data_IF_070065239466
#
_entry.id   IF_070065239466
#
_cell.length_a   1.000
_cell.length_b   1.000
_cell.length_c   1.000
_cell.angle_alpha   90.00
_cell.angle_beta   90.00
_cell.angle_gamma   90.00
#
_symmetry.space_group_name_H-M   'P 1'
#
loop_
_entity.id
_entity.type
_entity.pdbx_description
1 polymer ?
#
# COMPACT_ATOMS: atom_id res chain seq x y z
N UNK A 1 -0.73 3.71 -14.76
CA UNK A 1 -0.63 3.86 -13.73
C UNK A 1 -0.82 2.80 -12.99
N UNK A 2 -2.30 2.96 -12.85
CA UNK A 2 -3.62 2.36 -11.84
C UNK A 2 -2.52 0.77 -11.63
N UNK A 3 -1.78 0.49 -12.71
CA UNK A 3 -1.48 -1.31 -12.28
C UNK A 3 -0.23 -1.01 -11.57
N UNK A 4 0.61 0.34 -11.70
CA UNK A 4 1.89 0.48 -10.98
C UNK A 4 1.49 0.65 -9.87
N UNK A 5 0.53 1.05 -9.44
CA UNK A 5 0.25 1.71 -8.05
C UNK A 5 -0.16 -0.03 -6.94
N UNK A 6 -0.58 -1.11 -7.70
CA UNK A 6 -0.90 -1.96 -6.91
C UNK A 6 0.48 -2.75 -6.37
N UNK A 7 1.36 -2.55 -7.18
CA UNK A 7 2.72 -2.77 -6.71
C UNK A 7 3.86 -1.99 -5.59
N UNK A 8 2.62 -0.62 -5.53
CA UNK A 8 3.90 0.18 -4.66
C UNK A 8 3.84 -0.44 -3.27
N UNK A 9 4.87 0.01 -2.38
CA UNK A 9 4.83 -0.76 -1.51
C UNK A 9 5.69 -2.26 -1.05
N UNK A 10 6.38 -2.44 -2.34
CA UNK A 10 7.54 -3.59 -2.42
C UNK A 10 8.69 -3.42 -1.37
N UNK A 11 8.68 -1.67 -1.67
CA UNK A 11 10.15 -1.39 -1.02
C UNK A 11 10.01 -1.30 0.85
N UNK A 12 8.56 -1.24 1.12
CA UNK A 12 8.42 -1.69 2.31
C UNK A 12 9.27 -2.79 3.48
N UNK A 13 9.51 -3.47 2.24
CA UNK A 13 10.13 -5.18 3.23
C UNK A 13 11.42 -4.37 3.18
N UNK A 14 11.90 -3.61 2.55
CA UNK A 14 13.68 -3.40 2.55
C UNK A 14 13.31 -2.29 4.10
N UNK A 15 12.68 -1.31 4.44
CA UNK A 15 12.08 -0.79 5.51
C UNK A 15 12.24 -1.78 6.70
N UNK A 16 11.38 -2.94 6.27
CA UNK A 16 11.21 -3.72 7.71
C UNK A 16 12.52 -4.95 7.61
N UNK A 17 13.30 -4.50 6.52
CA UNK A 17 14.61 -5.46 6.41
C UNK A 17 15.12 -4.78 7.13
N UNK A 18 15.48 -3.93 7.58
CA UNK A 18 16.32 -2.99 8.37
C UNK A 18 16.23 -3.57 9.88
N UNK A 19 14.54 -3.67 9.93
CA UNK A 19 14.62 -3.99 11.70
C UNK A 19 13.97 -5.53 12.10
N UNK A 20 14.05 -6.75 11.02
CA UNK A 20 13.61 -8.21 11.32
C UNK A 20 14.63 -8.48 11.37
N UNK A 21 14.69 -9.21 12.93
CA UNK A 21 15.35 -10.71 13.25
C UNK A 21 15.67 -11.55 12.10
N UNK A 22 16.75 -11.78 11.71
CA UNK A 22 17.39 -12.73 10.84
C UNK A 22 16.90 -12.11 9.75
N UNK A 23 16.93 -11.43 8.89
CA UNK A 23 16.04 -10.79 7.30
C UNK A 23 16.39 -11.59 6.44
N UNK A 24 18.06 -12.67 6.16
CA UNK A 24 17.99 -13.26 5.28
C UNK A 24 17.56 -14.80 5.04
N UNK A 25 16.67 -15.00 6.28
CA UNK A 25 16.03 -16.17 6.28
C UNK A 25 14.53 -15.89 6.29
N UNK A 26 13.59 -14.64 6.97
CA UNK A 26 12.29 -14.21 7.60
C UNK A 26 12.24 -13.95 6.39
N UNK A 27 12.51 -12.58 5.68
CA UNK A 27 11.86 -12.09 4.48
C UNK A 27 11.88 -12.88 3.16
N UNK A 28 12.38 -13.99 2.41
CA UNK A 28 12.13 -14.59 1.50
C UNK A 28 11.08 -15.74 1.71
N UNK A 29 11.03 -15.88 2.87
CA UNK A 29 10.36 -16.98 3.67
C UNK A 29 8.65 -16.41 3.72
N UNK A 30 8.61 -15.07 4.08
CA UNK A 30 7.46 -14.33 4.80
C UNK A 30 6.58 -13.97 2.78
N UNK A 31 7.83 -12.99 2.35
CA UNK A 31 7.32 -13.10 0.70
C UNK A 31 6.38 -14.48 0.27
N UNK A 32 7.33 -15.36 -0.01
CA UNK A 32 6.71 -16.63 -0.61
C UNK A 32 5.27 -17.27 -0.22
N UNK A 33 5.40 -16.77 1.15
CA UNK A 33 4.10 -17.36 1.83
C UNK A 33 2.95 -16.09 1.04
N UNK A 34 3.42 -15.02 1.40
CA UNK A 34 2.20 -13.91 1.00
C UNK A 34 2.23 -13.72 -0.52
N UNK A 35 2.98 -14.28 -1.40
CA UNK A 35 2.96 -14.46 -2.79
C UNK A 35 2.05 -15.59 -3.26
N UNK A 36 1.71 -16.77 -2.18
CA UNK A 36 1.13 -18.20 -2.48
C UNK A 36 -0.31 -17.58 -1.93
N UNK A 37 -0.38 -16.71 -0.87
CA UNK A 37 -1.57 -16.80 -0.46
C UNK A 37 -2.53 -15.27 -1.01
N UNK A 38 -1.99 -14.62 -1.49
CA UNK A 38 -2.51 -13.50 -2.43
C UNK A 38 -3.04 -14.47 -3.57
N UNK A 39 -2.15 -14.83 -4.47
CA UNK A 39 -2.24 -15.66 -6.09
C UNK A 39 -3.52 -16.22 -5.59
N UNK A 40 -3.57 -17.74 -4.48
CA UNK A 40 -4.50 -18.18 -4.42
C UNK A 40 -5.89 -17.39 -3.95
N UNK A 41 -5.74 -16.38 -2.97
CA UNK A 41 -7.10 -15.98 -2.80
C UNK A 41 -7.97 -15.19 -3.75
N UNK A 42 -6.86 -14.33 -5.05
CA UNK A 42 -7.22 -13.62 -6.41
C UNK A 42 -7.77 -14.54 -6.88
N UNK A 43 -7.17 -16.02 -7.08
CA UNK A 43 -7.88 -16.80 -8.53
C UNK A 43 -9.25 -17.28 -7.76
N UNK A 44 -9.48 -17.77 -6.61
CA UNK A 44 -10.56 -18.20 -6.08
C UNK A 44 -11.75 -17.42 -5.91
N UNK A 45 -11.27 -16.15 -5.90
CA UNK A 45 -12.56 -14.75 -5.53
C UNK A 45 -12.13 -14.58 -6.89
N UNK A 46 -12.33 -14.76 -7.95
CA UNK A 46 -12.46 -14.37 -9.73
C UNK A 46 -13.03 -15.35 -10.17
N UNK A 47 -13.01 -16.27 -9.28
CA UNK A 47 -13.68 -17.57 -10.08
C UNK A 47 -15.29 -17.71 -9.15
N UNK A 48 -14.84 -17.49 -7.85
CA UNK A 48 -16.40 -17.08 -7.41
C UNK A 48 -17.07 -16.24 -7.85
N UNK A 49 -17.10 -14.68 -8.04
CA UNK A 49 -17.64 -13.98 -8.94
C UNK A 49 -17.75 -14.63 -9.86
N UNK A 50 -16.78 -14.80 -10.97
CA UNK A 50 -17.17 -15.08 -12.00
C UNK A 50 -18.50 -16.52 -12.49
N UNK A 51 -18.70 -17.25 -11.37
CA UNK A 51 -19.66 -18.02 -11.40
C UNK A 51 -21.02 -17.73 -10.86
N UNK A 52 -20.69 -16.80 -10.28
CA UNK A 52 -22.34 -15.91 -9.57
C UNK A 52 -22.65 -15.00 -10.51
N UNK A 53 -21.99 -13.91 -11.01
CA UNK A 53 -22.15 -12.92 -12.07
C UNK A 53 -22.53 -13.52 -13.74
N UNK A 54 -23.68 -13.56 -14.02
CA UNK A 54 -23.53 -14.26 -15.10
C UNK A 54 -22.53 -12.78 -16.50
N UNK A 55 -21.52 -13.35 -17.54
CA UNK A 55 -20.81 -12.83 -18.56
C UNK A 55 -21.90 -12.07 -19.19
N UNK A 56 -23.16 -11.81 -19.11
CA UNK A 56 -24.51 -11.04 -19.78
C UNK A 56 -24.54 -10.11 -18.90
N UNK A 57 -24.26 -9.57 -18.43
CA UNK A 57 -25.02 -8.58 -17.14
C UNK A 57 -24.27 -7.63 -17.15
N UNK A 58 -25.86 -6.38 -17.88
CA UNK A 58 -24.52 -4.97 -18.06
C UNK A 58 -24.41 -4.59 -16.88
N UNK A 59 -24.00 -4.74 -15.51
CA UNK A 59 -23.55 -4.50 -14.42
C UNK A 59 -21.96 -4.82 -14.32
N UNK A 60 -21.04 -5.64 -14.92
CA UNK A 60 -19.51 -5.76 -14.93
C UNK A 60 -19.23 -4.72 -15.89
N UNK A 61 -20.17 -4.23 -17.09
CA UNK A 61 -19.76 -3.44 -17.84
C UNK A 61 -19.71 -1.43 -17.44
N UNK A 62 -20.14 -1.42 -15.84
CA UNK A 62 -20.06 -0.46 -15.08
C UNK A 62 -18.22 -0.26 -14.91
N UNK A 63 -17.57 -0.15 -15.95
CA UNK A 63 -15.90 0.46 -15.58
C UNK A 63 -16.54 2.19 -15.62
N UNK A 64 -17.30 2.36 -15.02
CA UNK A 64 -17.41 3.79 -14.53
C UNK A 64 -17.39 3.73 -13.21
N UNK A 65 -15.37 4.62 -12.98
CA UNK A 65 -14.64 5.65 -11.92
C UNK A 65 -15.27 5.72 -11.12
N UNK A 66 -17.03 5.73 -11.31
CA UNK A 66 -17.96 6.70 -10.48
C UNK A 66 -18.09 6.42 -9.23
N UNK A 67 -17.86 4.79 -8.66
CA UNK A 67 -18.09 3.89 -7.36
C UNK A 67 -16.62 3.04 -7.07
N UNK A 68 -15.77 3.48 -7.24
CA UNK A 68 -14.58 2.56 -6.53
C UNK A 68 -15.20 2.58 -4.98
N UNK A 69 -16.18 2.69 -4.57
CA UNK A 69 -16.65 2.65 -3.16
C UNK A 69 -17.40 0.97 -3.20
N UNK A 70 -17.67 0.35 -4.30
CA UNK A 70 -18.28 -0.81 -4.10
C UNK A 70 -17.66 -1.89 -4.78
N UNK A 71 -16.89 -2.30 -3.35
CA UNK A 71 -16.15 -3.96 -3.36
C UNK A 71 -17.08 -4.88 -4.47
N UNK A 72 -16.15 -5.66 -5.35
CA UNK A 72 -16.71 -6.49 -6.56
C UNK A 72 -17.77 -7.85 -5.10
N UNK A 73 -17.22 -7.95 -4.56
CA UNK A 73 -17.55 -8.93 -3.45
C UNK A 73 -18.82 -8.14 -2.78
N UNK A 74 -18.82 -7.05 -2.05
CA UNK A 74 -19.90 -6.59 -1.72
C UNK A 74 -21.23 -6.83 -2.47
N UNK A 75 -21.12 -6.39 -4.03
CA UNK A 75 -21.82 -6.47 -5.04
C UNK A 75 -22.39 -7.97 -5.02
N UNK A 76 -21.79 -9.16 -4.86
CA UNK A 76 -22.47 -10.64 -5.12
C UNK A 76 -22.67 -11.18 -3.60
N UNK A 77 -22.77 -10.27 -2.41
CA UNK A 77 -23.25 -10.66 -1.61
C UNK A 77 -24.93 -9.32 -0.88
N UNK A 78 -24.80 -8.46 -2.06
CA UNK A 78 -26.20 -8.03 -2.59
C UNK A 78 -27.12 -8.54 -3.23
N UNK A 79 -26.12 -8.93 -3.84
CA UNK A 79 -27.52 -9.76 -5.30
C UNK A 79 -27.72 -11.25 -4.68
N UNK A 80 -26.88 -12.02 -3.78
CA UNK A 80 -27.38 -13.07 -3.56
C UNK A 80 -28.53 -13.08 -1.85
N UNK A 81 -28.51 -11.87 -1.82
CA UNK A 81 -29.84 -11.23 -0.48
C UNK A 81 -29.19 -11.81 0.82
N UNK A 82 -28.11 -11.61 0.93
CA UNK A 82 -27.35 -11.41 2.42
C UNK A 82 -26.96 -10.43 2.84
N UNK A 83 -27.76 -9.29 3.16
CA UNK A 83 -26.98 -8.12 3.76
C UNK A 83 -26.62 -8.14 4.91
N UNK A 84 -26.54 -9.17 5.55
CA UNK A 84 -25.73 -9.54 7.11
C UNK A 84 -24.27 -9.80 6.20
N UNK A 85 -24.06 -10.51 5.49
CA UNK A 85 -22.53 -10.54 4.64
C UNK A 85 -22.47 -9.68 4.31
N UNK A 86 -22.95 -8.68 3.61
CA UNK A 86 -22.17 -7.15 2.76
C UNK A 86 -21.59 -6.52 4.35
N UNK A 87 -22.60 -6.66 5.25
CA UNK A 87 -21.85 -5.35 6.39
C UNK A 87 -20.64 -6.32 7.06
N UNK A 88 -19.95 -7.38 7.09
CA UNK A 88 -19.23 -8.28 7.46
C UNK A 88 -18.14 -7.86 6.52
N UNK A 89 -18.39 -7.79 5.36
CA UNK A 89 -17.29 -7.58 4.38
C UNK A 89 -16.93 -6.26 4.40
N UNK A 90 -17.40 -5.52 4.40
CA UNK A 90 -17.45 -4.03 4.62
C UNK A 90 -16.40 -3.86 5.60
N UNK A 91 -17.26 -4.53 7.10
CA UNK A 91 -15.87 -4.52 8.06
C UNK A 91 -14.51 -5.16 8.06
N UNK A 92 -14.37 -5.98 7.28
CA UNK A 92 -13.36 -6.46 6.96
C UNK A 92 -12.59 -6.12 5.97
N UNK A 93 -12.81 -4.94 4.98
CA UNK A 93 -12.38 -4.12 3.94
C UNK A 93 -11.86 -3.08 4.88
N UNK A 94 -12.90 -1.99 5.81
CA UNK A 94 -12.52 -1.25 6.25
C UNK A 94 -11.26 -1.91 7.57
N UNK A 95 -11.52 -2.71 8.06
CA UNK A 95 -9.93 -3.48 8.81
C UNK A 95 -8.60 -3.43 7.96
N UNK A 96 -8.67 -4.13 6.97
CA UNK A 96 -8.00 -4.24 6.06
C UNK A 96 -7.24 -2.58 5.54
N UNK A 97 -8.01 -1.58 5.34
CA UNK A 97 -7.83 -0.83 4.66
C UNK A 97 -6.85 0.58 5.87
N UNK A 98 -7.37 0.15 7.16
CA UNK A 98 -6.87 0.82 8.50
C UNK A 98 -5.47 0.00 8.66
N UNK A 99 -5.25 -1.43 8.70
CA UNK A 99 -3.95 -1.49 8.75
C UNK A 99 -2.99 -1.46 8.01
N UNK A 100 -3.64 -0.93 6.59
CA UNK A 100 -2.87 -0.86 5.43
C UNK A 100 -2.29 0.88 5.77
N UNK A 101 -3.17 1.43 6.18
CA UNK A 101 -2.53 2.81 6.34
C UNK A 101 -1.65 3.00 7.52
N UNK A 102 -1.64 2.16 8.59
CA UNK A 102 -0.91 2.30 9.78
C UNK A 102 0.70 2.10 9.20
N UNK A 103 0.25 0.90 8.28
CA UNK A 103 1.74 0.30 7.43
C UNK A 103 2.50 1.40 7.05
N UNK A 104 1.39 2.05 5.94
CA UNK A 104 2.20 3.57 5.41
C UNK A 104 2.77 4.52 5.93
N UNK A 105 2.00 5.17 7.26
CA UNK A 105 2.14 5.74 8.17
C UNK A 105 3.74 5.72 8.67
N UNK A 106 3.55 4.26 9.23
CA UNK A 106 5.24 3.85 9.83
C UNK A 106 6.07 3.97 8.58
N UNK A 107 6.43 3.76 7.46
CA UNK A 107 7.14 3.59 6.12
C UNK A 107 7.52 4.83 5.97
N UNK A 108 6.41 6.14 5.94
CA UNK A 108 6.61 7.61 5.52
C UNK A 108 7.41 7.82 6.62
N UNK A 109 7.14 7.94 8.21
CA UNK A 109 7.85 8.33 9.35
C UNK A 109 9.43 7.95 9.36
N UNK A 110 9.27 6.49 9.38
CA UNK A 110 10.52 6.01 9.05
C UNK A 110 11.42 6.55 8.05
N UNK A 111 10.93 6.88 7.01
CA UNK A 111 12.14 7.14 5.78
C UNK A 111 12.08 9.06 5.66
N UNK A 112 11.06 9.50 6.30
CA UNK A 112 11.66 10.74 6.35
C UNK A 112 12.45 11.52 7.49
N UNK A 113 12.55 10.01 8.66
CA UNK A 113 13.27 10.29 9.31
C UNK A 113 15.09 10.16 9.24
N UNK A 114 14.79 9.04 8.48
CA UNK A 114 16.19 8.79 7.64
C UNK A 114 17.09 10.21 6.75
N UNK A 115 15.99 9.91 6.02
CA UNK A 115 16.52 11.57 5.17
C UNK A 115 17.16 12.79 6.10
N UNK A 116 16.21 12.73 7.34
CA UNK A 116 16.35 14.19 8.33
C UNK A 116 17.96 13.60 8.90
N UNK A 117 18.37 12.24 9.27
CA UNK A 117 19.63 11.70 9.95
C UNK A 117 21.06 11.91 9.12
N UNK A 118 20.13 12.05 7.33
CA UNK A 118 22.04 12.02 6.09
C UNK A 118 21.80 13.71 6.06
N UNK A 119 21.08 14.51 6.84
CA UNK A 119 20.89 15.73 6.36
C UNK A 119 20.31 16.34 5.24
N UNK A 120 19.65 15.74 4.59
CA UNK A 120 18.48 15.77 3.36
C UNK A 120 16.95 16.63 3.91
N UNK A 121 16.62 16.19 5.17
CA UNK A 121 15.46 17.27 5.75
C UNK A 121 15.98 17.95 6.76
N UNK A 122 14.83 18.63 7.45
CA UNK A 122 15.78 19.17 8.67
C UNK A 122 15.20 18.60 9.71
N UNK A 123 16.76 18.84 10.52
CA UNK A 123 17.26 18.47 11.63
C UNK A 123 16.33 17.73 12.49
N UNK A 124 15.33 18.53 13.00
CA UNK A 124 14.03 18.55 13.52
C UNK A 124 13.39 17.01 13.56
N UNK A 125 13.44 16.66 12.43
CA UNK A 125 12.67 15.11 12.06
C UNK A 125 13.75 13.83 12.92
N UNK A 126 15.19 14.19 12.85
CA UNK A 126 15.84 13.45 13.29
C UNK A 126 15.82 13.20 14.77
N UNK A 127 15.15 13.65 15.64
CA UNK A 127 14.76 13.28 16.90
C UNK A 127 13.88 12.30 17.51
N UNK A 128 14.41 11.24 17.61
CA UNK A 128 13.85 9.91 18.63
C UNK A 128 13.39 10.45 19.63
N UNK A 129 12.03 9.84 20.17
CA UNK A 129 10.90 9.79 21.53
C UNK A 129 11.81 8.47 22.35
N UNK A 130 11.76 8.74 23.33
CA UNK A 130 12.38 7.54 24.49
C UNK A 130 11.72 6.16 24.22
N UNK A 131 9.79 5.85 23.56
CA UNK A 131 9.93 4.92 22.99
C UNK A 131 10.79 4.29 21.41
N UNK A 132 11.84 5.00 20.83
CA UNK A 132 12.46 4.58 19.27
C UNK A 132 11.29 5.45 18.25
N UNK A 133 10.58 6.17 18.65
CA UNK A 133 9.57 6.56 17.39
C UNK A 133 9.84 7.80 17.58
N UNK A 134 10.60 8.53 15.77
CA UNK A 134 10.27 9.92 15.95
C UNK A 134 8.93 10.71 15.44
N UNK A 135 8.54 11.23 16.74
CA UNK A 135 7.59 12.02 17.15
C UNK A 135 6.81 12.96 16.03
N UNK A 136 8.01 13.87 15.77
CA UNK A 136 8.42 15.01 14.36
C UNK A 136 7.31 14.68 13.37
N UNK A 137 8.60 13.70 12.97
CA UNK A 137 8.14 13.33 11.23
C UNK A 137 7.06 12.46 11.67
N UNK A 138 6.58 11.75 12.51
CA UNK A 138 5.17 11.25 12.47
C UNK A 138 3.73 12.69 12.32
N UNK A 139 4.08 13.48 12.81
CA UNK A 139 3.29 14.38 13.03
C UNK A 139 2.98 15.30 11.78
N UNK A 140 4.23 15.41 11.13
CA UNK A 140 4.49 15.89 9.97
C UNK A 140 3.20 14.76 8.79
N UNK A 141 3.92 13.26 9.02
CA UNK A 141 3.03 13.07 8.23
C UNK A 141 1.78 12.78 8.50
N UNK A 142 1.53 12.79 9.23
CA UNK A 142 0.00 12.86 9.78
C UNK A 142 -0.85 14.30 9.90
N UNK A 143 0.06 15.14 9.35
CA UNK A 143 -1.10 16.46 9.21
C UNK A 143 -0.78 16.43 7.47
N UNK A 144 -0.18 15.98 6.52
CA UNK A 144 -0.28 16.04 5.32
C UNK A 144 -1.39 14.68 4.83
N UNK A 145 -1.28 13.35 5.76
CA UNK A 145 -1.82 12.88 5.37
C UNK A 145 -3.76 13.15 5.97
N UNK A 146 -3.82 14.22 6.42
CA UNK A 146 -4.97 14.97 7.06
C UNK A 146 -5.36 15.93 5.83
N UNK A 147 -4.85 16.85 5.75
CA UNK A 147 -4.89 17.87 4.62
C UNK A 147 -5.10 16.77 3.51
N UNK A 148 -4.78 15.67 2.16
CA UNK A 148 -4.98 14.56 1.25
C UNK A 148 -6.44 14.57 2.11
N UNK A 149 -6.75 14.31 3.01
CA UNK A 149 -8.37 13.46 3.55
C UNK A 149 -8.75 14.21 3.51
N UNK A 150 -9.10 15.93 3.80
CA UNK A 150 -9.48 16.82 3.06
C UNK A 150 -9.86 17.05 1.83
N UNK A 151 -8.87 17.38 1.32
CA UNK A 151 -8.95 17.39 -0.54
C UNK A 151 -10.48 16.10 -1.26
N UNK A 152 -9.64 15.02 -0.29
CA UNK A 152 -11.49 14.10 -1.14
C UNK A 152 -12.36 14.90 -0.85
N UNK A 153 -12.93 15.59 0.51
CA UNK A 153 -13.91 15.43 1.10
C UNK A 153 -14.82 16.79 0.01
N UNK A 154 -13.99 17.91 -0.73
CA UNK A 154 -14.64 19.03 -1.11
C UNK A 154 -14.54 18.40 -2.90
N UNK A 155 -14.86 16.83 -2.79
CA UNK A 155 -15.09 16.45 -3.97
C UNK A 155 -14.93 16.57 -5.35
N UNK A 156 -13.59 16.63 -5.95
CA UNK A 156 -13.38 16.64 -6.96
C UNK A 156 -12.84 15.12 -7.26
N UNK A 157 -13.37 14.28 -8.54
CA UNK A 157 -12.86 13.06 -8.97
C UNK A 157 -11.41 13.47 -9.78
N UNK A 158 -11.10 14.84 -9.97
CA UNK A 158 -10.21 14.74 -10.79
C UNK A 158 -8.64 15.30 -9.41
N UNK A 159 -9.21 15.78 -8.32
CA UNK A 159 -7.96 15.51 -7.46
C UNK A 159 -7.31 14.27 -6.90
N UNK A 160 -8.52 13.32 -7.46
CA UNK A 160 -8.65 11.95 -6.63
C UNK A 160 -7.54 11.21 -7.63
N UNK A 161 -7.77 11.59 -9.14
CA UNK A 161 -7.31 10.79 -10.27
C UNK A 161 -5.72 11.54 -10.16
N UNK A 162 -5.23 13.12 -9.67
CA UNK A 162 -4.54 13.82 -9.48
C UNK A 162 -3.85 13.04 -8.30
N UNK A 163 -3.74 12.83 -6.93
CA UNK A 163 -3.17 12.62 -6.07
C UNK A 163 -2.62 11.09 -6.67
N UNK A 164 -3.38 10.06 -7.17
CA UNK A 164 -3.09 8.71 -7.62
C UNK A 164 -2.08 9.03 -8.42
N UNK A 165 -2.21 9.60 -9.59
CA UNK A 165 -0.75 9.80 -10.68
C UNK A 165 -0.25 10.26 -9.90
N UNK A 166 0.05 11.41 -9.31
CA UNK A 166 1.54 11.83 -8.22
C UNK A 166 1.95 11.04 -7.88
N UNK A 167 1.11 10.03 -6.67
CA UNK A 167 1.79 8.96 -6.08
C UNK A 167 2.03 7.94 -6.76
N UNK A 168 1.35 7.12 -7.60
CA UNK A 168 2.21 6.16 -8.84
C UNK A 168 3.57 6.94 -9.42
N UNK A 169 3.70 8.09 -9.78
CA UNK A 169 4.85 8.59 -10.64
C UNK A 169 6.22 8.40 -9.09
N UNK A 170 5.81 9.08 -8.22
CA UNK A 170 7.01 9.26 -6.87
C UNK A 170 6.96 7.67 -6.91
N UNK A 171 6.50 6.51 -6.89
CA UNK A 171 6.61 4.82 -6.57
C UNK A 171 7.55 4.88 -7.95
N UNK A 172 7.64 5.15 -9.34
CA UNK A 172 8.41 4.96 -10.22
C UNK A 172 9.54 5.57 -10.32
N UNK A 173 9.89 6.76 -9.19
CA UNK A 173 10.75 6.95 -9.25
C UNK A 173 11.76 6.47 -8.01
N UNK A 174 11.22 6.36 -7.26
CA UNK A 174 11.79 5.61 -5.96
C UNK A 174 12.61 3.99 -6.71
N UNK A 175 11.45 3.61 -7.62
CA UNK A 175 11.98 1.91 -8.15
C UNK A 175 13.27 2.53 -8.73
N UNK A 176 13.31 3.57 -9.86
CA UNK A 176 14.35 4.12 -10.90
C UNK A 176 15.80 3.98 -9.31
N UNK A 177 15.41 4.87 -8.22
CA UNK A 177 16.66 5.20 -7.46
C UNK A 177 16.90 3.79 -6.78
N UNK A 178 16.24 2.99 -6.75
CA UNK A 178 16.52 1.53 -6.15
C UNK A 178 17.17 0.73 -6.92
N UNK A 179 16.64 0.88 -8.43
CA UNK A 179 17.47 0.33 -9.36
C UNK A 179 18.95 0.84 -9.94
N UNK A 180 19.06 1.75 -10.27
CA UNK A 180 20.19 2.75 -9.80
C UNK A 180 21.18 2.35 -8.77
N UNK A 181 20.30 2.99 -7.61
CA UNK A 181 21.45 1.98 -6.46
C UNK A 181 22.20 0.46 -6.45
N UNK A 182 21.41 -0.29 -6.69
CA UNK A 182 21.44 -1.93 -7.07
C UNK A 182 22.59 -1.67 -8.09
N UNK A 183 22.51 -1.02 -9.21
CA UNK A 183 23.68 -0.95 -10.32
C UNK A 183 25.12 -0.36 -9.63
N UNK A 184 24.59 0.58 -8.75
CA UNK A 184 25.47 1.01 -8.69
C UNK A 184 26.49 0.56 -7.06
N UNK A 185 25.96 -0.22 -6.22
CA UNK A 185 26.59 -0.99 -5.58
C UNK A 185 27.74 -2.02 -6.52
N UNK A 186 29.14 -1.99 -6.38
CA UNK A 186 29.66 -2.56 -6.60
C UNK A 186 29.72 -4.68 -6.66
N UNK A 187 29.91 -5.42 -7.44
CA UNK A 187 29.53 -6.63 -7.02
C UNK A 187 30.94 -7.29 -5.97
N UNK A 188 31.32 -6.11 -5.36
CA UNK A 188 32.60 -6.35 -4.20
C UNK A 188 32.10 -6.90 -2.60
N UNK A 189 30.88 -7.10 -2.63
CA UNK A 189 30.48 -7.44 -1.76
C UNK A 189 29.16 -8.56 -1.22
N UNK A 190 29.88 -9.81 -2.63
CA UNK A 190 29.18 -11.33 -2.67
C UNK A 190 30.44 -11.58 -1.27
N UNK A 191 29.44 -12.06 -0.14
CA UNK A 191 30.05 -13.23 0.51
C UNK A 191 30.37 -14.05 0.21
N UNK A 192 32.01 -14.25 0.19
CA UNK A 192 32.35 -15.40 -0.26
C UNK A 192 32.16 -16.62 0.97
N UNK A 193 31.62 -17.57 0.07
CA UNK A 193 31.43 -19.09 0.87
C UNK A 193 30.28 -19.23 1.51
#
# INVERSE_FOLDING_TARGET
MIVGFSFQGTELIGIAAGESENPEKNIPRAVRQVFWRILLFYVFAILIISLIIPYTDPSLLRNDVKDISVSPFTLVFQHAGLLSAAAIMNAVILTAVLSAGNSGMYASTRMLYTLACDGKAPRIFSKLSRGGVPRNALYATTVIAALCFLTSMFGNQTVYLWLLNTSGMTGFIAWLGIAISHYRFPSRLRPAG
#
